data_IF_853805253102
#
_entry.id   IF_853805253102
#
_cell.length_a   1.000
_cell.length_b   1.000
_cell.length_c   1.000
_cell.angle_alpha   90.00
_cell.angle_beta   90.00
_cell.angle_gamma   90.00
#
_symmetry.space_group_name_H-M   'P 1'
#
loop_
_entity.id
_entity.type
_entity.pdbx_description
1 polymer ?
#
# COMPACT_ATOMS: atom_id res chain seq x y z
N UNK A 1 7.36 -13.64 11.75
CA UNK A 1 7.63 -13.79 10.71
C UNK A 1 6.28 -13.69 9.57
N UNK A 2 6.53 -13.06 8.59
CA UNK A 2 5.84 -12.40 7.97
C UNK A 2 4.88 -13.70 6.66
N UNK A 3 3.95 -13.27 6.95
CA UNK A 3 3.21 -14.54 5.95
C UNK A 3 2.73 -13.94 4.49
N UNK A 4 3.84 -14.75 3.64
CA UNK A 4 3.92 -14.07 2.38
C UNK A 4 2.40 -14.56 1.54
N UNK A 5 1.78 -15.35 2.08
CA UNK A 5 0.10 -15.87 1.10
C UNK A 5 -0.56 -14.48 1.63
N UNK A 6 -0.81 -14.33 2.49
CA UNK A 6 -1.35 -13.06 3.39
C UNK A 6 -1.18 -11.74 2.76
N UNK A 7 0.00 -11.83 2.32
CA UNK A 7 0.41 -10.16 1.93
C UNK A 7 0.27 -10.21 0.18
N UNK A 8 0.21 -11.58 -0.42
CA UNK A 8 -0.02 -11.58 -1.71
C UNK A 8 -1.49 -11.13 -1.71
N UNK A 9 -2.10 -12.36 -0.90
CA UNK A 9 -4.01 -11.80 -1.01
C UNK A 9 -4.14 -10.91 -1.02
N UNK A 10 -3.40 -9.39 0.06
CA UNK A 10 -4.04 -8.64 0.45
C UNK A 10 -3.50 -7.04 -0.62
N UNK A 11 -2.45 -7.75 -1.28
CA UNK A 11 -2.05 -6.60 -2.54
C UNK A 11 -2.79 -6.97 -3.59
N UNK A 12 -2.65 -8.29 -4.30
CA UNK A 12 -3.79 -8.51 -5.49
C UNK A 12 -5.47 -8.40 -5.23
N UNK A 13 -6.02 -7.39 -4.01
CA UNK A 13 -7.29 -7.27 -3.81
C UNK A 13 -7.16 -5.95 -3.39
N UNK A 14 -6.11 -4.93 -2.95
CA UNK A 14 -6.06 -3.54 -3.01
C UNK A 14 -6.53 -2.78 -3.76
N UNK A 15 -7.62 -2.18 -2.72
CA UNK A 15 -8.71 -0.71 -3.04
C UNK A 15 -8.99 0.21 -1.65
N UNK A 16 -9.17 1.17 -1.87
CA UNK A 16 -9.45 2.39 -1.47
C UNK A 16 -9.95 1.79 0.07
N UNK A 17 -10.80 0.66 0.08
CA UNK A 17 -11.62 -0.21 1.65
C UNK A 17 -10.10 -1.05 2.08
N UNK A 18 -9.74 -1.50 1.50
CA UNK A 18 -8.61 -2.64 2.00
C UNK A 18 -7.04 -2.21 2.19
N UNK A 19 -6.92 -0.63 1.70
CA UNK A 19 -5.54 -0.45 2.21
C UNK A 19 -4.70 -0.57 3.42
N UNK A 20 -6.08 -0.24 4.70
CA UNK A 20 -5.43 -0.44 5.87
C UNK A 20 -5.07 -1.64 6.20
N UNK A 21 -5.57 -2.72 5.38
CA UNK A 21 -5.00 -4.04 5.41
C UNK A 21 -3.77 -4.57 5.09
N UNK A 22 -3.52 -3.95 3.75
CA UNK A 22 -2.01 -4.01 3.21
C UNK A 22 -1.18 -3.08 3.85
N UNK A 23 -1.01 -2.11 4.57
CA UNK A 23 -0.47 -1.24 6.03
C UNK A 23 0.05 -1.90 6.97
N UNK A 24 -0.84 -3.40 7.08
CA UNK A 24 -0.64 -4.11 8.82
C UNK A 24 0.44 -4.96 8.58
N UNK A 25 0.90 -5.18 6.97
CA UNK A 25 2.56 -5.52 6.75
C UNK A 25 4.04 -4.44 6.92
N UNK A 26 3.39 -3.49 7.07
CA UNK A 26 4.30 -2.62 7.27
C UNK A 26 4.96 -2.21 8.44
N UNK A 27 5.98 -2.27 8.81
CA UNK A 27 6.27 -1.28 10.23
C UNK A 27 5.91 0.20 10.43
N UNK A 28 5.83 0.96 11.63
CA UNK A 28 5.68 1.98 11.40
C UNK A 28 6.57 2.86 10.67
N UNK A 29 7.84 2.48 10.81
CA UNK A 29 9.29 3.63 10.82
C UNK A 29 9.85 2.95 9.31
N UNK A 30 8.71 2.15 8.63
CA UNK A 30 9.19 1.40 7.00
C UNK A 30 9.90 2.37 5.86
N UNK A 31 10.34 2.56 5.45
CA UNK A 31 10.68 3.48 3.74
C UNK A 31 10.24 2.15 3.07
N UNK A 32 9.02 3.19 2.09
CA UNK A 32 8.59 3.13 0.93
C UNK A 32 8.90 3.99 -0.34
N UNK A 33 9.44 3.09 -1.44
CA UNK A 33 10.16 3.84 -2.94
C UNK A 33 8.82 3.15 -3.74
N UNK A 34 8.04 4.14 -4.39
CA UNK A 34 7.68 3.84 -5.89
C UNK A 34 8.71 4.70 -6.89
N UNK A 35 7.77 4.56 -8.64
CA UNK A 35 8.44 5.19 -9.72
C UNK A 35 8.86 6.62 -9.32
N UNK A 36 7.78 7.32 -8.77
CA UNK A 36 8.24 8.89 -8.42
C UNK A 36 8.70 9.20 -7.00
N UNK A 37 8.81 8.76 -5.97
CA UNK A 37 9.13 8.92 -4.74
C UNK A 37 9.18 7.91 -3.65
N UNK A 38 10.53 8.35 -2.63
CA UNK A 38 10.59 7.44 -1.62
C UNK A 38 9.78 8.41 -0.63
N UNK A 39 9.69 7.65 0.50
CA UNK A 39 8.98 7.99 2.22
C UNK A 39 8.85 7.12 2.78
N UNK A 40 8.86 7.91 4.05
CA UNK A 40 8.88 6.97 5.20
C UNK A 40 7.88 7.08 6.39
N UNK A 41 7.42 6.37 6.81
CA UNK A 41 6.41 5.71 7.39
C UNK A 41 5.38 5.09 7.16
N UNK A 42 4.39 4.76 8.13
CA UNK A 42 2.56 3.90 7.27
C UNK A 42 2.09 4.54 7.13
N UNK A 43 2.48 6.36 7.96
CA UNK A 43 1.17 7.06 7.45
C UNK A 43 1.49 7.75 6.14
N UNK A 44 2.77 8.08 5.84
CA UNK A 44 3.16 8.29 4.30
C UNK A 44 2.63 7.49 3.32
N UNK A 45 2.56 6.16 3.53
CA UNK A 45 2.52 5.17 2.43
C UNK A 45 0.91 5.19 2.37
N UNK A 46 0.40 5.57 3.18
CA UNK A 46 -1.33 5.87 3.37
C UNK A 46 -1.91 6.62 2.44
N UNK A 47 -0.83 8.04 2.49
CA UNK A 47 -1.16 9.08 2.20
C UNK A 47 -1.19 8.56 0.50
N UNK A 48 0.09 8.26 -0.09
CA UNK A 48 0.35 7.97 -1.57
C UNK A 48 -0.49 6.81 -1.96
N UNK A 49 -1.01 5.45 -1.34
CA UNK A 49 -2.53 5.09 -2.41
C UNK A 49 -3.56 5.81 -2.13
N UNK A 50 -3.79 6.71 -0.97
CA UNK A 50 -5.23 7.36 -0.91
C UNK A 50 -5.02 8.33 -2.18
N UNK A 51 -3.85 9.31 -2.33
CA UNK A 51 -3.25 10.18 -3.90
C UNK A 51 -3.83 9.54 -4.88
N UNK A 52 -2.90 8.00 -4.72
CA UNK A 52 -2.94 7.29 -6.60
C UNK A 52 -4.48 7.04 -6.58
N UNK A 53 -5.32 6.53 -5.26
CA UNK A 53 -7.00 6.23 -5.53
C UNK A 53 -7.67 7.51 -5.70
N UNK A 54 -7.13 8.50 -5.94
CA UNK A 54 -8.04 9.52 -6.32
C UNK A 54 -7.42 10.24 -7.45
N UNK A 55 -6.54 10.19 -8.02
CA UNK A 55 -5.95 10.24 -9.45
C UNK A 55 -6.32 9.26 -10.55
N UNK A 56 -5.96 8.09 -10.17
CA UNK A 56 -6.11 7.36 -11.00
C UNK A 56 -8.00 7.00 -11.09
N UNK A 57 -8.04 6.75 -12.41
CA UNK A 57 -9.33 5.72 -12.85
C UNK A 57 -8.78 4.60 -12.98
N UNK A 58 -9.49 3.50 -11.98
CA UNK A 58 -9.41 2.08 -12.73
C UNK A 58 -7.85 1.70 -12.03
N UNK A 59 -7.22 1.80 -11.22
CA UNK A 59 -6.01 1.35 -10.67
C UNK A 59 -6.02 -0.70 -10.78
N UNK A 60 -5.51 -1.25 -11.08
CA UNK A 60 -5.14 -2.72 -11.26
C UNK A 60 -4.18 -2.97 -10.32
N UNK A 61 -4.22 -3.99 -9.59
CA UNK A 61 -3.46 -4.82 -8.91
C UNK A 61 -3.22 -6.21 -8.98
N UNK A 62 -3.52 -6.75 -10.09
CA UNK A 62 -3.27 -8.09 -10.57
C UNK A 62 -2.79 -8.30 -12.07
#
# INVERSE_FOLDING_TARGET
MMDLAAFIAAAESLDRQSLDRLLDFYAEDCQFTDPFQTVSGKSAIRRVYSEMFAHLHEPKFR
#
